data_IF_448545660060
#
_entry.id   IF_448545660060
#
_cell.length_a   1.000
_cell.length_b   1.000
_cell.length_c   1.000
_cell.angle_alpha   90.00
_cell.angle_beta   90.00
_cell.angle_gamma   90.00
#
_symmetry.space_group_name_H-M   'P 1'
#
loop_
_entity.id
_entity.type
_entity.pdbx_description
1 polymer ?
#
# COMPACT_ATOMS: atom_id res chain seq x y z
N UNK A 1 17.32 -6.88 1.85
CA UNK A 1 16.60 -5.49 0.67
C UNK A 1 17.54 -4.33 0.95
N UNK A 2 18.72 -3.96 0.39
CA UNK A 2 19.36 -2.95 -0.14
C UNK A 2 20.53 -2.46 1.58
N UNK A 3 21.54 -2.58 1.12
CA UNK A 3 22.50 -2.02 2.37
C UNK A 3 22.73 -0.80 2.16
N UNK A 4 22.38 0.07 2.16
CA UNK A 4 22.30 1.39 2.34
C UNK A 4 22.09 1.88 3.68
N UNK A 5 22.97 2.25 4.48
CA UNK A 5 23.31 2.98 5.80
C UNK A 5 22.14 4.20 6.19
N UNK A 6 21.30 4.54 4.56
CA UNK A 6 20.84 5.57 4.15
C UNK A 6 19.10 5.97 4.81
N UNK A 7 18.57 4.87 4.96
CA UNK A 7 17.03 4.66 5.87
C UNK A 7 17.14 4.25 7.21
N UNK A 8 17.05 5.14 7.85
CA UNK A 8 16.60 4.90 9.19
C UNK A 8 15.49 4.85 9.78
N UNK A 9 14.80 5.47 8.94
CA UNK A 9 13.30 5.46 9.74
C UNK A 9 12.45 5.52 8.26
N UNK A 10 11.36 4.79 8.74
CA UNK A 10 10.12 4.28 7.91
C UNK A 10 8.56 4.92 8.21
N UNK A 11 7.89 5.14 7.47
CA UNK A 11 6.37 5.26 8.45
C UNK A 11 5.60 4.27 7.88
N UNK A 12 4.75 3.47 8.97
CA UNK A 12 3.85 2.55 8.39
C UNK A 12 2.35 3.12 8.83
N UNK A 13 2.00 3.18 7.54
CA UNK A 13 0.32 3.10 7.26
C UNK A 13 -0.26 2.18 7.08
N UNK A 14 -1.53 1.84 8.37
CA UNK A 14 -2.10 0.52 8.28
C UNK A 14 -3.71 1.14 9.30
N UNK A 15 -4.13 0.83 8.26
CA UNK A 15 -5.83 0.80 8.24
C UNK A 15 -6.46 -0.82 8.47
N UNK A 16 -6.74 -1.07 9.51
CA UNK A 16 -6.93 -2.45 10.18
C UNK A 16 -8.29 -2.87 9.79
N UNK A 17 -8.84 -3.96 9.65
CA UNK A 17 -10.11 -5.00 8.87
C UNK A 17 -10.98 -4.33 10.22
N UNK A 18 -10.87 -5.37 11.43
CA UNK A 18 -11.66 -5.94 12.52
C UNK A 18 -11.41 -5.26 13.87
N UNK A 19 -10.24 -5.26 14.19
CA UNK A 19 -9.42 -4.93 15.38
C UNK A 19 -8.07 -4.01 15.19
N UNK A 20 -7.22 -2.88 16.24
CA UNK A 20 -5.96 -2.31 15.91
C UNK A 20 -5.28 -2.94 15.52
N UNK A 21 -4.35 -2.69 14.77
CA UNK A 21 -3.08 -3.19 14.74
C UNK A 21 -2.39 -3.81 16.18
N UNK A 22 -1.58 -4.27 16.42
CA UNK A 22 -0.63 -4.94 16.97
C UNK A 22 0.29 -3.71 17.15
N UNK A 23 1.27 -3.71 18.66
CA UNK A 23 1.66 -2.15 19.12
C UNK A 23 2.90 -2.78 18.08
N UNK A 24 3.05 -3.63 17.75
CA UNK A 24 4.87 -4.06 17.01
C UNK A 24 4.43 -4.80 15.95
N UNK A 25 4.47 -4.13 14.46
CA UNK A 25 4.49 -4.56 13.52
C UNK A 25 5.62 -5.20 12.77
N UNK A 26 5.80 -6.65 12.85
CA UNK A 26 6.81 -7.19 12.37
C UNK A 26 6.53 -7.18 10.07
N UNK A 27 7.70 -6.86 9.68
CA UNK A 27 7.67 -6.53 8.25
C UNK A 27 7.77 -7.81 7.98
N UNK A 28 8.00 -9.39 8.29
CA UNK A 28 8.40 -10.11 7.94
C UNK A 28 7.01 -10.84 7.55
N UNK A 29 6.47 -11.19 8.10
CA UNK A 29 5.40 -11.60 7.78
C UNK A 29 3.56 -10.62 8.08
N UNK A 30 3.56 -10.51 7.06
CA UNK A 30 2.21 -9.44 6.45
C UNK A 30 0.93 -10.41 6.29
N UNK A 31 0.28 -10.47 7.23
CA UNK A 31 -1.32 -11.50 7.08
C UNK A 31 -2.01 -10.24 6.29
N UNK A 32 -1.26 -10.75 5.15
CA UNK A 32 -2.66 -9.44 4.27
C UNK A 32 -4.11 -9.40 4.54
N UNK A 33 -4.93 -10.89 4.94
CA UNK A 33 -5.86 -10.71 5.29
C UNK A 33 -6.76 -9.69 6.32
N UNK A 34 -5.65 -9.32 7.14
CA UNK A 34 -6.21 -8.67 8.47
C UNK A 34 -5.86 -6.94 8.10
N UNK A 35 -5.67 -6.59 7.35
CA UNK A 35 -5.26 -5.10 6.72
C UNK A 35 -6.44 -4.55 5.79
N UNK A 36 -6.92 -3.42 6.03
CA UNK A 36 -7.46 -3.02 4.59
C UNK A 36 -6.50 -2.14 3.80
N UNK A 37 -5.60 -1.40 4.67
CA UNK A 37 -4.42 -0.87 4.18
C UNK A 37 -3.24 -0.94 4.69
N UNK A 38 -2.08 -1.52 4.12
CA UNK A 38 -0.78 -1.33 4.77
C UNK A 38 0.12 -1.22 3.66
N UNK A 39 0.93 0.11 3.59
CA UNK A 39 1.88 0.78 3.31
C UNK A 39 2.82 1.30 4.04
N UNK A 40 4.05 1.28 3.63
CA UNK A 40 5.89 1.75 4.10
C UNK A 40 5.81 3.05 3.29
N UNK A 41 5.82 4.37 3.82
CA UNK A 41 7.05 5.30 3.38
C UNK A 41 8.49 5.38 4.04
N UNK A 42 9.26 5.19 3.40
CA UNK A 42 10.61 5.33 3.59
C UNK A 42 10.98 7.33 3.72
N UNK A 43 12.25 7.72 4.57
CA UNK A 43 12.43 8.98 4.26
C UNK A 43 13.01 9.47 3.14
N UNK A 44 13.51 8.07 2.37
CA UNK A 44 13.92 8.58 0.89
C UNK A 44 12.90 8.77 -0.02
N UNK A 45 11.70 8.91 -0.05
CA UNK A 45 10.47 8.75 -0.47
C UNK A 45 9.97 8.01 -1.47
N UNK A 46 10.93 6.74 -1.02
CA UNK A 46 10.06 5.77 -1.85
C UNK A 46 8.88 5.05 -0.72
N UNK A 47 7.57 4.79 -1.27
CA UNK A 47 6.15 4.11 -0.51
C UNK A 47 6.32 2.63 -1.23
N UNK A 48 5.79 2.05 -0.36
CA UNK A 48 5.45 0.60 -0.69
C UNK A 48 3.96 0.41 -0.28
N UNK A 49 3.29 -0.21 -1.36
CA UNK A 49 2.25 -0.43 -0.76
C UNK A 49 2.12 -2.06 -0.83
N UNK A 50 1.47 -2.60 0.71
CA UNK A 50 1.92 -4.11 0.88
C UNK A 50 0.64 -5.05 0.99
N UNK A 51 -0.68 -4.13 1.11
CA UNK A 51 -1.94 -4.86 1.23
C UNK A 51 -2.90 -3.67 1.04
N UNK A 52 -3.84 -4.05 -0.18
CA UNK A 52 -5.20 -3.22 -0.23
C UNK A 52 -6.15 -3.69 0.19
N UNK A 53 -7.39 -3.73 0.86
CA UNK A 53 -8.14 -4.73 0.90
C UNK A 53 -9.87 -3.95 1.08
N UNK A 54 -10.17 -3.90 -0.76
CA UNK A 54 -11.79 -3.54 -0.61
C UNK A 54 -12.65 -4.10 -0.17
N UNK A 55 -14.19 -4.21 -0.72
CA UNK A 55 -15.31 -4.83 -0.15
C UNK A 55 -15.50 -6.33 -0.46
N UNK A 56 -14.62 -6.85 -1.35
CA UNK A 56 -13.98 -7.73 -2.21
C UNK A 56 -13.25 -8.84 -1.29
N UNK A 57 -11.99 -7.92 -0.22
CA UNK A 57 -11.45 -8.55 0.33
C UNK A 57 -11.38 -8.17 1.97
N UNK A 58 -13.11 -8.01 2.15
CA UNK A 58 -13.88 -8.31 3.25
C UNK A 58 -14.32 -6.51 4.32
N UNK A 59 -13.61 -5.68 3.54
CA UNK A 59 -13.98 -4.14 3.94
C UNK A 59 -15.57 -4.42 3.78
N UNK A 60 -15.62 -4.27 5.42
CA UNK A 60 -17.85 -3.58 5.22
C UNK A 60 -17.86 -2.40 4.64
N UNK A 61 -17.34 -1.36 4.37
CA UNK A 61 -17.65 -0.20 4.49
C UNK A 61 -16.67 0.74 3.01
N UNK A 62 -15.49 -0.09 3.12
CA UNK A 62 -14.51 1.23 1.91
C UNK A 62 -14.25 0.22 0.82
N UNK A 63 -14.60 0.66 -0.72
CA UNK A 63 -13.98 -0.21 -1.51
C UNK A 63 -12.96 0.30 -1.94
N UNK A 64 -12.38 -0.70 -2.81
CA UNK A 64 -10.55 -0.48 -2.69
C UNK A 64 -10.19 0.09 -3.51
N UNK A 65 -10.97 0.83 -4.29
CA UNK A 65 -10.87 2.65 -4.76
C UNK A 65 -10.98 3.33 -3.85
N UNK A 66 -11.64 3.30 -3.14
CA UNK A 66 -11.36 5.00 -1.91
C UNK A 66 -10.17 4.55 -1.17
N UNK A 67 -10.15 3.33 -0.62
CA UNK A 67 -8.74 2.97 0.00
C UNK A 67 -7.33 3.19 -1.06
N UNK A 68 -7.64 3.15 -2.49
CA UNK A 68 -6.47 3.02 -3.14
C UNK A 68 -6.64 4.99 -3.12
N UNK A 69 -7.62 5.73 -3.60
CA UNK A 69 -7.59 7.07 -3.41
C UNK A 69 -7.00 7.68 -2.52
N UNK A 70 -7.02 6.99 -1.37
CA UNK A 70 -6.54 7.36 0.11
C UNK A 70 -5.23 7.17 -0.02
N UNK A 71 -4.44 6.48 -0.51
CA UNK A 71 -2.85 6.34 -0.88
C UNK A 71 -2.93 6.80 -1.46
N UNK A 72 -3.14 7.39 -2.92
CA UNK A 72 -2.50 8.59 -3.50
C UNK A 72 -2.84 9.65 -2.84
N UNK A 73 -3.78 10.32 -2.35
CA UNK A 73 -3.32 11.29 -1.41
C UNK A 73 -2.35 11.29 -0.54
N UNK A 74 -1.97 10.38 0.04
CA UNK A 74 -0.78 10.56 1.21
C UNK A 74 0.25 10.38 0.66
N UNK A 75 0.79 9.59 -0.37
CA UNK A 75 1.69 9.90 -1.53
C UNK A 75 1.78 11.37 -1.98
N UNK A 76 0.85 11.47 -2.56
CA UNK A 76 1.24 13.43 -2.84
C UNK A 76 1.18 14.58 -1.28
N UNK A 77 1.21 14.20 -0.45
CA UNK A 77 0.88 14.98 0.98
C UNK A 77 2.47 14.72 1.17
N UNK A 78 3.32 13.47 1.24
CA UNK A 78 4.19 13.07 1.89
C UNK A 78 5.33 13.30 0.66
N UNK A 79 4.87 14.07 -0.49
CA UNK A 79 6.02 13.61 -1.77
C UNK A 79 6.75 12.92 -1.68
N UNK A 80 5.80 11.51 -2.27
CA UNK A 80 6.78 10.26 -2.49
C UNK A 80 6.73 10.32 -3.48
N UNK A 81 8.64 9.85 -4.16
CA UNK A 81 9.05 9.75 -5.54
C UNK A 81 8.73 9.11 -6.44
N UNK A 82 8.52 7.47 -5.75
CA UNK A 82 8.83 6.32 -6.47
C UNK A 82 7.56 5.51 -5.10
N UNK A 83 6.64 4.90 -6.02
CA UNK A 83 6.02 3.99 -5.60
C UNK A 83 6.14 2.77 -5.88
N UNK A 84 6.38 1.42 -4.74
CA UNK A 84 6.64 0.33 -5.40
C UNK A 84 5.50 -0.32 -4.77
N UNK A 85 5.13 -1.37 -5.64
CA UNK A 85 3.50 -2.23 -5.20
C UNK A 85 4.43 -3.52 -4.46
N UNK A 86 4.49 -4.26 -3.41
CA UNK A 86 4.78 -5.30 -3.16
C UNK A 86 3.92 -6.46 -2.70
N UNK A 87 3.51 -7.28 -3.55
CA UNK A 87 2.74 -8.31 -4.23
C UNK A 87 2.38 -9.11 -3.21
N UNK A 88 2.04 -9.36 -1.84
CA UNK A 88 2.27 -10.21 -1.36
C UNK A 88 0.67 -11.17 -1.23
N UNK A 89 -0.27 -9.93 -1.36
CA UNK A 89 -1.37 -10.11 -1.35
C UNK A 89 -2.53 -10.71 -2.96
N UNK A 90 -1.97 -12.13 -3.17
CA UNK A 90 -2.76 -12.96 -3.99
C UNK A 90 -4.13 -12.99 -4.25
N UNK A 91 -5.01 -11.79 -4.36
CA UNK A 91 -6.10 -11.13 -4.86
C UNK A 91 -6.76 -12.62 -5.89
N UNK A 92 -7.04 -13.49 -5.56
CA UNK A 92 -7.81 -14.60 -6.84
C UNK A 92 -6.71 -14.76 -7.87
N UNK A 93 -5.41 -14.63 -7.26
CA UNK A 93 -4.59 -15.06 -8.41
C UNK A 93 -3.53 -13.90 -9.27
N UNK A 94 -4.45 -12.47 -9.23
CA UNK A 94 -3.93 -11.72 -9.75
C UNK A 94 -3.23 -10.55 -8.84
N UNK A 95 -1.55 -10.09 -9.72
CA UNK A 95 -0.95 -9.17 -8.89
C UNK A 95 -1.92 -7.87 -8.69
N UNK A 96 -1.05 -7.40 -7.71
CA UNK A 96 -1.89 -5.86 -7.17
C UNK A 96 -1.31 -4.23 -8.36
N UNK A 97 -0.12 -4.80 -8.80
CA UNK A 97 0.27 -4.28 -10.03
C UNK A 97 -0.69 -4.11 -10.87
N UNK A 98 -1.26 -5.13 -11.71
CA UNK A 98 -1.64 -5.04 -12.67
C UNK A 98 -3.51 -4.60 -11.98
N UNK A 99 -3.95 -4.30 -10.87
CA UNK A 99 -4.59 -3.68 -10.63
C UNK A 99 -4.58 -2.40 -10.48
N UNK A 100 -3.56 -1.42 -9.69
CA UNK A 100 -3.34 -0.53 -10.34
C UNK A 100 -2.95 -0.12 -11.38
N UNK A 101 -2.45 -0.66 -12.20
CA UNK A 101 -2.37 -0.70 -14.20
C UNK A 101 -3.39 0.03 -14.39
N UNK A 102 -4.60 -1.19 -14.18
CA UNK A 102 -5.95 -1.48 -14.46
C UNK A 102 -7.01 -0.26 -13.97
N UNK A 103 -6.62 0.19 -13.08
CA UNK A 103 -6.92 1.46 -12.38
C UNK A 103 -6.67 2.66 -12.76
N UNK A 104 -5.63 2.78 -13.66
CA UNK A 104 -4.90 4.04 -13.70
C UNK A 104 -4.14 3.49 -14.83
N UNK A 105 -5.17 3.39 -16.12
CA UNK A 105 -4.67 3.04 -17.68
C UNK A 105 -3.63 4.50 -18.00
N UNK A 106 -2.39 3.75 -18.74
CA UNK A 106 -1.61 5.17 -19.50
C UNK A 106 -2.22 6.52 -19.48
N UNK A 107 -2.15 7.33 -18.44
CA UNK A 107 -2.19 8.70 -18.34
C UNK A 107 -1.61 9.57 -19.55
N UNK A 108 -2.33 9.61 -20.95
CA UNK A 108 -1.79 10.40 -22.06
C UNK A 108 -1.37 11.44 -21.71
N UNK A 109 0.55 11.48 -22.30
CA UNK A 109 1.49 12.20 -21.35
C UNK A 109 0.33 13.58 -22.35
N UNK A 110 0.59 15.23 -21.57
CA UNK A 110 0.35 15.92 -22.27
C UNK A 110 0.96 17.40 -21.18
N UNK A 111 2.44 17.11 -22.03
CA UNK A 111 3.22 18.41 -21.72
C UNK A 111 3.49 19.27 -19.91
#
# INVERSE_FOLDING_TARGET
WNNSLLTTRSYHFIIPKNSPPPLEVDDVEIDGSRYLLYAIVHTDGIGHLLCLNGIEGGSKHFPGREIMKLWDVMCKNLRVRKISVEDTSKKHSMYLRLLYAVAYGPEDEGF
#
